data_IF_980046756363
#
_entry.id   IF_980046756363
#
_cell.length_a   1.000
_cell.length_b   1.000
_cell.length_c   1.000
_cell.angle_alpha   90.00
_cell.angle_beta   90.00
_cell.angle_gamma   90.00
#
_symmetry.space_group_name_H-M   'P 1'
#
loop_
_entity.id
_entity.type
_entity.pdbx_description
1 polymer ?
#
# COMPACT_ATOMS: atom_id res chain seq x y z
N UNK A 1 -31.10 -13.25 -5.02
CA UNK A 1 -30.76 -14.53 -3.94
C UNK A 1 -29.30 -14.48 -3.55
N UNK A 2 -28.81 -14.15 -2.19
CA UNK A 2 -27.10 -14.49 -2.29
C UNK A 2 -27.34 -15.42 -1.77
N UNK A 3 -25.64 -16.19 -2.69
CA UNK A 3 -25.58 -17.41 -3.05
C UNK A 3 -24.09 -17.13 -2.62
N UNK A 4 -23.78 -18.29 -1.83
CA UNK A 4 -21.95 -18.71 -1.46
C UNK A 4 -21.77 -20.27 -1.81
N UNK A 5 -20.98 -20.42 -2.51
CA UNK A 5 -20.40 -21.71 -2.87
C UNK A 5 -19.12 -22.55 -1.91
N UNK A 6 -18.77 -23.72 -1.67
CA UNK A 6 -17.96 -24.04 -0.85
C UNK A 6 -17.03 -24.87 -2.27
N UNK A 7 -15.77 -23.92 -2.16
CA UNK A 7 -14.69 -24.76 -3.10
C UNK A 7 -13.58 -23.90 -2.80
N UNK A 8 -12.41 -24.37 -3.67
CA UNK A 8 -11.46 -23.73 -3.57
C UNK A 8 -11.69 -22.52 -5.03
N UNK A 9 -11.51 -21.72 -4.78
CA UNK A 9 -11.62 -20.73 -6.51
C UNK A 9 -10.51 -20.61 -7.29
N UNK A 10 -8.95 -21.42 -6.78
CA UNK A 10 -8.03 -21.54 -7.95
C UNK A 10 -8.28 -23.00 -9.10
N UNK A 11 -8.82 -24.11 -8.22
CA UNK A 11 -9.15 -25.45 -8.71
C UNK A 11 -10.18 -25.58 -9.06
N UNK A 12 -11.34 -24.88 -8.59
CA UNK A 12 -12.50 -25.29 -8.38
C UNK A 12 -13.74 -23.66 -8.52
N UNK A 13 -13.11 -23.53 -9.67
CA UNK A 13 -14.13 -21.90 -9.86
C UNK A 13 -15.35 -22.12 -10.24
N UNK A 14 -16.26 -21.38 -9.51
CA UNK A 14 -17.72 -22.10 -9.58
C UNK A 14 -18.14 -20.41 -10.45
N UNK A 15 -19.45 -20.31 -10.84
CA UNK A 15 -20.11 -19.22 -11.52
C UNK A 15 -19.36 -18.03 -12.57
N UNK A 16 -18.67 -19.73 -13.76
CA UNK A 16 -18.34 -18.62 -14.58
C UNK A 16 -19.26 -18.57 -16.14
N UNK A 17 -20.75 -19.09 -16.12
CA UNK A 17 -21.41 -19.02 -16.80
C UNK A 17 -22.23 -17.14 -16.10
N UNK A 18 -22.01 -17.48 -15.14
CA UNK A 18 -22.38 -15.55 -14.31
C UNK A 18 -21.86 -14.61 -15.00
N UNK A 19 -20.23 -14.85 -14.95
CA UNK A 19 -19.41 -14.08 -15.32
C UNK A 19 -20.17 -13.01 -17.36
N UNK A 20 -19.32 -11.60 -17.23
CA UNK A 20 -18.76 -10.79 -16.33
C UNK A 20 -19.68 -10.12 -15.08
N UNK A 21 -18.58 -9.53 -13.75
CA UNK A 21 -19.30 -9.11 -12.65
C UNK A 21 -18.66 -7.28 -13.21
N UNK A 22 -19.27 -6.69 -12.36
CA UNK A 22 -19.00 -5.04 -12.34
C UNK A 22 -18.38 -4.67 -11.19
N UNK A 23 -18.31 -4.92 -9.72
CA UNK A 23 -17.52 -5.12 -8.88
C UNK A 23 -16.83 -6.23 -8.56
N UNK A 24 -16.17 -6.34 -8.13
CA UNK A 24 -15.02 -7.56 -7.49
C UNK A 24 -14.35 -6.60 -6.24
N UNK A 25 -14.44 -7.41 -4.83
CA UNK A 25 -13.97 -7.58 -3.98
C UNK A 25 -13.12 -9.07 -3.05
N UNK A 26 -12.08 -8.60 -2.83
CA UNK A 26 -11.33 -9.68 -2.07
C UNK A 26 -9.95 -9.24 -1.15
N UNK A 27 -10.53 -10.16 -0.49
CA UNK A 27 -9.15 -10.26 0.69
C UNK A 27 -8.28 -11.52 1.01
N UNK A 28 -8.02 -12.00 -0.46
CA UNK A 28 -7.51 -13.72 -0.49
C UNK A 28 -6.26 -13.55 0.71
N UNK A 29 -5.91 -15.00 1.32
CA UNK A 29 -5.02 -15.42 1.68
C UNK A 29 -3.82 -15.20 1.79
N UNK A 30 -2.78 -14.81 2.02
CA UNK A 30 -1.44 -14.14 1.38
C UNK A 30 -0.41 -15.21 1.60
N UNK A 31 0.49 -15.48 0.22
CA UNK A 31 0.97 -15.95 -0.38
C UNK A 31 1.06 -17.78 0.24
N UNK A 32 -0.29 -18.32 0.44
CA UNK A 32 -0.72 -19.63 0.19
C UNK A 32 -0.14 -20.34 -1.03
N UNK A 33 0.04 -21.90 -0.52
CA UNK A 33 0.51 -22.85 -1.59
C UNK A 33 -0.57 -23.17 -2.39
N UNK A 34 -0.36 -23.12 -3.85
CA UNK A 34 -1.63 -23.70 -4.29
C UNK A 34 -0.68 -24.65 -5.69
N UNK A 35 -1.16 -25.35 -6.53
CA UNK A 35 -1.15 -26.76 -7.17
C UNK A 35 -0.01 -25.86 -8.64
N UNK A 36 -0.49 -24.30 -8.59
CA UNK A 36 0.13 -23.92 -9.77
C UNK A 36 0.72 -24.93 -11.39
N UNK A 37 2.28 -24.47 -10.92
CA UNK A 37 3.02 -25.44 -12.12
C UNK A 37 2.99 -26.27 -12.24
N UNK A 38 2.41 -27.20 -11.22
CA UNK A 38 2.52 -28.80 -10.71
C UNK A 38 1.05 -29.79 -11.32
N UNK A 39 0.15 -28.86 -11.96
CA UNK A 39 -1.22 -28.92 -13.04
C UNK A 39 -0.79 -28.22 -14.41
N UNK A 40 -0.16 -28.66 -15.64
CA UNK A 40 0.49 -28.57 -16.58
C UNK A 40 -1.03 -27.71 -17.32
N UNK A 41 -2.05 -28.11 -17.36
CA UNK A 41 -3.00 -27.90 -17.52
C UNK A 41 -3.50 -25.91 -17.37
N UNK A 42 -3.47 -25.70 -16.18
CA UNK A 42 -3.47 -24.57 -16.12
C UNK A 42 -2.54 -23.65 -16.79
N UNK A 43 -1.86 -23.79 -17.36
CA UNK A 43 -0.88 -22.29 -18.61
C UNK A 43 -2.07 -22.56 -19.19
N UNK A 44 -3.25 -23.07 -19.94
CA UNK A 44 -3.94 -22.85 -20.87
C UNK A 44 -5.06 -22.77 -20.53
N UNK A 45 -5.39 -22.73 -19.16
CA UNK A 45 -6.64 -21.54 -18.65
C UNK A 45 -7.03 -20.48 -19.13
N UNK A 46 -8.20 -20.19 -19.85
CA UNK A 46 -8.09 -18.77 -19.60
C UNK A 46 -7.99 -17.63 -19.02
N UNK A 47 -7.93 -17.87 -17.88
CA UNK A 47 -7.88 -16.95 -16.25
C UNK A 47 -6.45 -16.80 -16.56
N UNK A 48 -5.22 -17.58 -16.83
CA UNK A 48 -3.96 -17.76 -16.54
C UNK A 48 -2.50 -17.93 -18.09
N UNK A 49 -3.55 -18.06 -18.70
CA UNK A 49 -2.84 -18.15 -20.32
C UNK A 49 -2.61 -16.54 -20.83
N UNK A 50 -3.33 -15.66 -20.89
CA UNK A 50 -3.29 -14.27 -21.42
C UNK A 50 -1.94 -13.69 -20.44
N UNK A 51 -1.56 -14.25 -19.27
CA UNK A 51 -0.28 -14.31 -18.06
C UNK A 51 1.16 -14.25 -18.98
N UNK A 52 0.88 -15.51 -19.60
CA UNK A 52 1.82 -16.01 -20.57
C UNK A 52 2.39 -17.08 -18.88
N UNK A 53 2.49 -16.85 -18.17
CA UNK A 53 3.22 -17.54 -16.49
C UNK A 53 2.36 -18.13 -15.99
N UNK A 54 2.21 -19.08 -15.00
CA UNK A 54 1.95 -19.18 -13.56
C UNK A 54 2.58 -18.45 -12.67
N UNK A 55 1.40 -18.29 -11.82
CA UNK A 55 1.97 -17.30 -10.33
C UNK A 55 3.17 -18.50 -9.41
N UNK A 56 4.22 -18.17 -9.00
CA UNK A 56 5.18 -19.26 -8.32
C UNK A 56 4.13 -20.27 -7.27
N UNK A 57 4.90 -21.80 -7.33
CA UNK A 57 3.49 -22.21 -6.03
C UNK A 57 3.80 -22.19 -4.92
N UNK A 58 4.44 -21.20 -4.21
CA UNK A 58 4.34 -21.16 -3.00
C UNK A 58 3.83 -19.74 -2.68
N UNK A 59 3.00 -18.96 -3.69
CA UNK A 59 3.08 -17.91 -3.40
C UNK A 59 1.60 -17.68 -4.48
N UNK A 60 0.50 -17.82 -4.42
CA UNK A 60 -0.87 -17.96 -5.09
C UNK A 60 -1.46 -16.47 -5.44
N UNK A 61 -0.78 -15.28 -4.77
CA UNK A 61 -1.33 -13.99 -4.55
C UNK A 61 -1.76 -13.36 -6.05
N UNK A 62 -0.86 -13.42 -6.94
CA UNK A 62 -1.16 -13.20 -8.71
C UNK A 62 -2.32 -14.61 -8.90
N UNK A 63 -2.11 -15.30 -9.04
CA UNK A 63 -3.11 -16.42 -8.96
C UNK A 63 -4.96 -16.01 -8.93
N UNK A 64 -5.23 -15.11 -7.47
CA UNK A 64 -6.25 -14.79 -7.08
C UNK A 64 -6.22 -13.48 -8.11
N UNK A 65 -5.77 -12.79 -8.23
CA UNK A 65 -5.36 -11.47 -8.96
C UNK A 65 -6.15 -11.53 -10.72
N UNK A 66 -5.12 -12.59 -11.41
CA UNK A 66 -5.86 -12.95 -12.18
C UNK A 66 -7.04 -14.11 -13.01
N UNK A 67 -7.44 -14.52 -11.58
CA UNK A 67 -9.19 -14.67 -11.66
C UNK A 67 -9.69 -13.95 -11.41
N UNK A 68 -9.75 -12.65 -10.78
CA UNK A 68 -10.30 -11.89 -10.60
C UNK A 68 -10.73 -11.05 -11.56
N UNK A 69 -9.73 -10.56 -12.46
CA UNK A 69 -9.47 -9.96 -13.67
C UNK A 69 -10.37 -10.81 -14.43
N UNK A 70 -10.00 -12.01 -14.81
CA UNK A 70 -11.03 -13.06 -15.34
C UNK A 70 -12.36 -12.90 -15.59
N UNK A 71 -12.96 -12.93 -13.88
CA UNK A 71 -14.15 -12.42 -13.91
C UNK A 71 -14.67 -10.65 -14.43
N UNK A 72 -13.89 -9.79 -14.43
CA UNK A 72 -14.23 -8.58 -13.87
C UNK A 72 -15.25 -8.39 -15.61
N UNK A 73 -15.73 -7.48 -15.66
CA UNK A 73 -16.46 -6.98 -16.92
C UNK A 73 -15.67 -5.59 -17.48
N UNK A 74 -15.67 -5.24 -18.59
CA UNK A 74 -15.07 -4.45 -19.96
C UNK A 74 -15.51 -2.96 -18.86
N UNK A 75 -16.83 -2.80 -17.92
CA UNK A 75 -17.15 -1.16 -17.55
C UNK A 75 -16.89 -1.52 -15.88
N UNK A 76 -16.29 -2.95 -14.98
CA UNK A 76 -16.62 -2.81 -13.94
C UNK A 76 -15.00 -2.54 -13.01
N UNK A 77 -14.92 -2.69 -11.81
CA UNK A 77 -13.71 -2.52 -11.08
C UNK A 77 -13.26 -3.63 -10.33
N UNK A 78 -12.29 -4.12 -9.72
CA UNK A 78 -12.13 -5.14 -8.68
C UNK A 78 -11.10 -4.04 -8.00
N UNK A 79 -11.21 -4.31 -6.64
CA UNK A 79 -10.43 -4.15 -5.25
C UNK A 79 -9.57 -5.14 -4.69
N UNK A 80 -8.55 -5.17 -4.72
CA UNK A 80 -8.30 -6.59 -4.27
C UNK A 80 -7.07 -6.36 -2.83
N UNK A 81 -7.13 -6.66 -1.78
CA UNK A 81 -6.03 -6.36 -0.86
C UNK A 81 -4.84 -7.80 -1.06
N UNK A 82 -3.73 -7.06 -1.31
CA UNK A 82 -2.21 -7.69 -1.60
C UNK A 82 -1.47 -7.43 -0.83
N UNK A 83 -0.49 -8.73 -0.16
CA UNK A 83 0.89 -8.28 0.64
C UNK A 83 1.87 -7.82 -0.10
N UNK A 84 2.36 -6.88 0.20
CA UNK A 84 3.09 -5.75 -0.17
C UNK A 84 4.50 -6.14 -1.16
N UNK A 85 4.71 -7.64 -0.75
CA UNK A 85 5.91 -8.48 -1.55
C UNK A 85 5.27 -8.54 -2.97
N UNK A 86 4.12 -8.45 -3.42
CA UNK A 86 3.28 -9.10 -5.22
C UNK A 86 3.91 -7.85 -5.86
N UNK A 87 4.41 -6.26 -5.52
CA UNK A 87 4.77 -5.23 -6.67
C UNK A 87 6.02 -5.55 -6.99
N UNK A 88 7.34 -5.71 -6.21
CA UNK A 88 8.61 -5.66 -6.62
C UNK A 88 9.17 -7.01 -7.26
N UNK A 89 8.75 -8.24 -6.17
CA UNK A 89 9.36 -9.63 -6.51
C UNK A 89 9.26 -9.93 -7.90
N UNK A 90 10.98 -10.66 -8.53
CA UNK A 90 11.15 -10.67 -9.76
C UNK A 90 10.58 -12.16 -10.69
N UNK A 91 11.32 -12.51 -11.65
CA UNK A 91 10.39 -13.76 -12.00
C UNK A 91 9.54 -13.46 -12.69
N UNK A 92 8.30 -14.68 -12.45
CA UNK A 92 6.97 -15.22 -12.71
C UNK A 92 5.92 -13.95 -12.32
N UNK A 93 5.98 -13.61 -11.44
CA UNK A 93 5.26 -12.66 -10.81
C UNK A 93 5.65 -11.21 -11.38
N UNK A 94 6.95 -10.63 -11.58
CA UNK A 94 7.20 -9.57 -12.72
C UNK A 94 6.77 -9.52 -14.01
N UNK A 95 6.27 -10.97 -14.69
CA UNK A 95 6.20 -11.05 -16.30
C UNK A 95 4.46 -10.60 -15.95
N UNK A 96 3.97 -11.12 -14.69
CA UNK A 96 2.22 -10.71 -14.26
C UNK A 96 2.27 -9.60 -14.08
N UNK A 97 3.24 -8.89 -13.74
CA UNK A 97 2.67 -7.24 -13.34
C UNK A 97 2.80 -6.80 -14.91
N UNK A 98 3.66 -6.72 -15.67
CA UNK A 98 4.26 -6.92 -16.85
C UNK A 98 2.95 -6.76 -17.57
N UNK A 99 1.86 -7.86 -17.48
CA UNK A 99 0.96 -8.19 -18.68
C UNK A 99 -0.07 -7.08 -17.91
N UNK A 100 0.12 -7.10 -16.67
CA UNK A 100 -1.27 -6.39 -15.90
C UNK A 100 -1.31 -4.89 -16.29
N UNK A 101 0.27 -4.14 -16.80
CA UNK A 101 0.52 -2.45 -17.00
C UNK A 101 0.12 -2.91 -18.05
N UNK A 102 0.72 -3.46 -19.05
CA UNK A 102 0.78 -3.40 -20.90
C UNK A 102 -0.51 -3.34 -20.94
N UNK A 103 -1.36 -3.83 -20.77
CA UNK A 103 -2.93 -4.29 -20.74
C UNK A 103 -3.78 -2.58 -20.42
N UNK A 104 -2.98 -2.29 -19.43
CA UNK A 104 -3.89 -1.04 -18.77
C UNK A 104 -4.87 -1.87 -18.00
N UNK A 105 -4.89 -2.50 -16.81
CA UNK A 105 -5.72 -3.08 -16.06
C UNK A 105 -5.07 -2.26 -14.55
N UNK A 106 -4.18 -2.11 -14.21
CA UNK A 106 -3.93 -1.68 -13.32
C UNK A 106 -4.16 -0.19 -13.06
N UNK A 107 -5.50 0.35 -12.32
CA UNK A 107 -5.76 1.75 -12.14
C UNK A 107 -5.04 2.17 -10.86
N UNK A 108 -5.38 1.98 -9.72
CA UNK A 108 -4.46 2.32 -8.24
C UNK A 108 -3.88 1.36 -7.64
N UNK A 109 -2.81 1.48 -7.14
CA UNK A 109 -2.12 1.05 -5.95
C UNK A 109 -2.05 1.87 -4.51
N UNK A 110 -2.89 1.69 -3.80
CA UNK A 110 -3.07 2.25 -2.41
C UNK A 110 -2.02 1.55 -1.37
N UNK A 111 -1.41 2.14 -0.83
CA UNK A 111 -0.58 1.78 0.55
C UNK A 111 -1.23 1.86 1.47
N UNK A 112 -1.18 1.00 2.67
CA UNK A 112 -2.42 1.57 3.92
C UNK A 112 -0.87 0.91 4.90
N UNK A 113 -1.67 1.83 6.51
CA UNK A 113 -1.12 1.85 7.30
C UNK A 113 -0.70 0.46 7.65
N UNK A 114 0.38 0.00 8.69
CA UNK A 114 0.40 -1.25 9.09
C UNK A 114 -0.34 -1.12 10.33
N UNK A 115 -0.55 -2.95 10.56
CA UNK A 115 -1.55 -2.92 11.80
C UNK A 115 -2.51 -3.04 11.95
N UNK A 116 -3.18 -2.83 11.07
CA UNK A 116 -4.73 -2.40 10.68
C UNK A 116 -5.29 -4.16 10.87
N UNK A 117 -4.55 -5.11 10.50
CA UNK A 117 -5.24 -6.55 10.78
C UNK A 117 -4.70 -7.53 11.98
N UNK A 118 -5.91 -8.06 12.47
CA UNK A 118 -5.73 -9.01 13.34
C UNK A 118 -4.18 -10.44 13.10
N UNK A 119 -3.30 -10.52 14.09
CA UNK A 119 -2.74 -11.36 14.06
C UNK A 119 -1.00 -10.92 13.00
N UNK A 120 -1.44 -9.96 12.49
CA UNK A 120 -0.29 -9.30 11.71
C UNK A 120 -0.07 -7.68 12.18
N UNK A 121 1.26 -7.31 11.88
CA UNK A 121 1.52 -6.03 12.04
C UNK A 121 2.24 -5.64 10.77
N UNK A 122 2.15 -6.45 9.68
CA UNK A 122 2.48 -6.23 8.38
C UNK A 122 1.68 -4.77 7.92
N UNK A 123 2.11 -3.92 6.73
CA UNK A 123 1.07 -2.99 6.28
C UNK A 123 1.04 -4.06 5.11
N UNK A 124 -0.61 -3.75 4.66
CA UNK A 124 -1.04 -4.21 3.35
C UNK A 124 -1.55 -2.87 2.28
N UNK A 125 -1.53 -3.48 0.91
CA UNK A 125 -2.00 -2.40 0.12
C UNK A 125 -3.11 -3.23 -0.84
N UNK A 126 -3.90 -2.30 -1.44
CA UNK A 126 -5.03 -2.47 -2.01
C UNK A 126 -4.38 -2.31 -3.43
N UNK A 127 -5.17 -2.94 -4.40
CA UNK A 127 -4.84 -3.62 -5.57
C UNK A 127 -6.10 -2.76 -6.66
N UNK A 128 -5.94 -1.51 -7.20
CA UNK A 128 -7.43 -1.75 -8.26
C UNK A 128 -7.11 -1.88 -9.35
N UNK A 129 -7.76 -2.75 -9.58
CA UNK A 129 -8.18 -3.29 -11.36
C UNK A 129 -9.19 -2.67 -12.09
N UNK A 130 -9.12 -2.01 -13.42
CA UNK A 130 -10.38 -1.83 -14.30
C UNK A 130 -9.99 -2.39 -15.39
N UNK A 131 -10.93 -2.75 -16.10
CA UNK A 131 -10.56 -2.62 -18.18
C UNK A 131 -11.24 -1.59 -18.74
N UNK A 132 -12.24 -0.24 -18.25
CA UNK A 132 -12.36 0.79 -18.85
C UNK A 132 -11.54 2.39 -18.62
N UNK A 133 -10.56 2.25 -17.99
CA UNK A 133 -9.35 3.40 -17.70
C UNK A 133 -9.46 4.31 -19.14
N UNK A 134 -9.94 5.36 -18.73
CA UNK A 134 -9.40 6.65 -19.58
C UNK A 134 -8.34 7.09 -20.30
N UNK A 135 -7.10 6.94 -19.56
CA UNK A 135 -5.53 7.08 -19.86
C UNK A 135 -5.01 5.80 -19.68
N UNK A 136 -4.10 5.73 -19.44
CA UNK A 136 -2.99 5.00 -19.49
C UNK A 136 -1.63 5.12 -18.14
N UNK A 137 -2.32 5.95 -17.08
CA UNK A 137 -1.86 6.47 -16.14
C UNK A 137 -2.07 5.21 -14.82
N UNK A 138 -1.26 5.18 -14.35
CA UNK A 138 -1.38 4.32 -12.92
C UNK A 138 -1.52 5.33 -11.89
N UNK A 139 -2.30 5.44 -11.13
CA UNK A 139 -2.30 6.04 -9.78
C UNK A 139 -1.69 5.30 -8.15
N UNK A 140 -0.64 6.06 -7.74
CA UNK A 140 -0.21 5.58 -6.83
C UNK A 140 -0.87 6.52 -5.41
N UNK A 141 -0.89 5.83 -3.98
CA UNK A 141 -1.48 6.35 -3.04
C UNK A 141 -0.69 5.83 -1.86
N UNK A 142 0.11 6.63 -0.78
CA UNK A 142 0.90 6.29 0.19
C UNK A 142 -0.17 6.93 1.51
N UNK A 143 -1.10 6.06 1.76
CA UNK A 143 -1.67 6.22 2.89
C UNK A 143 -1.34 5.26 3.91
N UNK A 144 -0.20 5.05 4.25
CA UNK A 144 0.42 4.29 5.32
C UNK A 144 0.52 5.56 6.46
N UNK A 145 0.55 6.70 6.75
CA UNK A 145 0.77 7.66 7.78
C UNK A 145 -1.10 7.99 8.00
N UNK A 146 -1.82 7.18 6.97
CA UNK A 146 -3.50 7.75 7.68
C UNK A 146 -3.65 6.62 8.36
N UNK A 147 -3.80 6.65 10.08
CA UNK A 147 -4.62 5.97 10.71
C UNK A 147 -4.58 6.71 11.96
N UNK A 148 -5.31 6.17 12.71
CA UNK A 148 -5.54 6.29 14.53
C UNK A 148 -4.86 5.03 15.01
N UNK A 149 -3.85 5.39 16.05
CA UNK A 149 -3.48 4.43 16.79
C UNK A 149 -3.90 4.00 17.72
N UNK A 150 -3.72 2.95 18.33
CA UNK A 150 -4.70 2.02 18.98
C UNK A 150 -4.22 0.96 20.14
N UNK A 151 -4.28 0.52 21.03
CA UNK A 151 -3.50 -0.27 21.71
C UNK A 151 -3.58 -1.43 20.87
N UNK A 152 -4.17 -2.53 20.23
CA UNK A 152 -3.86 -3.64 19.36
C UNK A 152 -3.62 -3.62 18.08
N UNK A 153 -4.84 -3.16 17.89
CA UNK A 153 -4.75 -2.40 15.93
C UNK A 153 -4.90 -0.89 15.45
N UNK A 154 -4.28 -0.73 14.85
CA UNK A 154 -4.51 0.93 14.24
C UNK A 154 -5.88 0.59 13.65
N UNK A 155 -6.58 1.40 13.77
CA UNK A 155 -8.08 2.06 12.83
C UNK A 155 -7.79 3.31 11.94
N UNK A 156 -8.70 2.73 11.00
CA UNK A 156 -9.27 3.85 9.66
C UNK A 156 -10.11 4.36 10.06
N UNK A 157 -10.16 5.96 10.18
CA UNK A 157 -11.99 6.52 10.56
C UNK A 157 -12.55 6.95 9.26
N UNK A 158 -13.86 6.57 9.75
CA UNK A 158 -14.63 6.50 8.50
C UNK A 158 -15.29 8.34 9.07
N UNK A 159 -15.93 9.32 8.49
CA UNK A 159 -16.95 10.35 8.94
C UNK A 159 -16.50 11.14 7.77
N UNK A 160 -17.78 12.00 7.57
CA UNK A 160 -17.57 12.79 6.65
C UNK A 160 -17.97 14.28 6.75
N UNK A 161 -17.01 14.89 7.79
CA UNK A 161 -16.89 15.93 8.32
C UNK A 161 -16.15 16.93 7.36
N UNK A 162 -16.59 18.47 6.72
CA UNK A 162 -15.71 18.72 5.78
C UNK A 162 -14.42 19.56 5.86
N UNK A 163 -13.87 19.60 7.07
CA UNK A 163 -13.20 20.07 8.02
C UNK A 163 -12.35 19.43 8.41
N UNK A 164 -12.49 18.30 8.95
CA UNK A 164 -11.80 16.76 9.31
C UNK A 164 -12.12 15.85 9.08
N UNK A 165 -12.01 15.32 7.38
CA UNK A 165 -12.73 14.26 6.79
C UNK A 165 -11.86 12.86 7.48
N UNK A 166 -12.69 12.07 7.78
CA UNK A 166 -12.13 10.51 8.01
C UNK A 166 -10.83 10.36 7.15
N UNK A 167 -10.03 9.38 7.44
CA UNK A 167 -8.65 8.64 6.74
C UNK A 167 -9.55 8.35 5.50
N UNK A 168 -10.78 7.59 5.48
CA UNK A 168 -10.84 6.59 4.34
C UNK A 168 -11.65 8.08 3.59
N UNK A 169 -12.25 8.83 3.40
CA UNK A 169 -12.92 9.87 3.01
C UNK A 169 -11.86 11.08 2.47
N UNK A 170 -10.67 10.62 3.10
CA UNK A 170 -9.13 11.55 2.88
C UNK A 170 -8.74 10.57 1.52
N UNK A 171 -8.71 9.22 1.62
CA UNK A 171 -8.28 7.91 0.58
C UNK A 171 -8.82 8.22 -0.61
N UNK A 172 -10.50 8.32 -0.47
CA UNK A 172 -11.23 8.66 -1.45
C UNK A 172 -11.48 9.41 -2.33
N UNK A 173 -11.26 10.15 -1.84
CA UNK A 173 -11.01 12.47 -2.23
C UNK A 173 -9.64 12.40 -3.13
N UNK A 174 -8.89 11.38 -2.72
CA UNK A 174 -7.45 11.37 -3.56
C UNK A 174 -7.79 10.49 -5.08
N UNK A 175 -8.31 9.17 -4.54
CA UNK A 175 -8.87 8.31 -5.73
C UNK A 175 -9.66 8.95 -6.96
N UNK A 176 -10.53 9.54 -6.82
CA UNK A 176 -11.49 9.85 -7.28
C UNK A 176 -10.77 11.02 -8.10
N UNK A 177 -10.13 12.10 -7.46
CA UNK A 177 -9.65 13.07 -8.44
C UNK A 177 -8.18 12.83 -9.33
N UNK A 178 -7.62 11.65 -9.11
CA UNK A 178 -6.20 11.61 -9.75
C UNK A 178 -5.01 12.40 -9.95
N UNK A 179 -4.99 13.20 -8.72
CA UNK A 179 -4.77 14.40 -9.17
C UNK A 179 -2.97 13.83 -8.14
N UNK A 180 -1.87 14.83 -8.32
CA UNK A 180 -0.62 14.61 -7.63
C UNK A 180 -0.86 15.45 -6.67
N UNK A 181 -0.73 14.69 -5.32
CA UNK A 181 -0.78 15.90 -4.14
C UNK A 181 1.13 14.94 -3.32
N UNK A 182 1.70 16.16 -2.88
CA UNK A 182 2.82 15.50 -1.77
C UNK A 182 2.85 14.77 -1.11
N UNK A 183 4.01 14.01 -1.35
CA UNK A 183 3.65 12.57 -0.03
C UNK A 183 2.35 11.57 0.02
N UNK A 184 1.47 12.27 -0.54
CA UNK A 184 0.17 11.25 -0.59
C UNK A 184 0.08 10.34 -1.73
N UNK A 185 0.14 11.17 -3.05
CA UNK A 185 -0.16 10.62 -4.37
C UNK A 185 0.32 10.77 -5.47
N UNK A 186 0.95 10.19 -6.50
CA UNK A 186 1.00 10.39 -7.95
C UNK A 186 0.60 9.28 -8.84
N UNK A 187 -0.28 10.40 -9.48
CA UNK A 187 -0.33 9.29 -11.31
C UNK A 187 0.92 9.58 -11.73
N UNK A 188 0.97 8.30 -12.57
CA UNK A 188 2.85 7.90 -12.91
C UNK A 188 1.88 7.39 -14.59
N UNK A 189 3.23 7.76 -14.92
CA UNK A 189 2.98 7.58 -16.76
C UNK A 189 3.03 6.01 -17.16
N UNK A 190 2.86 5.37 -18.62
CA UNK A 190 3.00 3.95 -18.16
C UNK A 190 5.15 3.73 -18.11
N UNK A 191 5.50 4.77 -19.41
CA UNK A 191 6.66 4.63 -19.52
C UNK A 191 7.63 4.74 -18.21
N UNK A 192 7.08 5.47 -17.59
CA UNK A 192 7.57 5.75 -15.93
C UNK A 192 7.49 4.40 -15.37
N UNK A 193 6.59 3.11 -14.74
CA UNK A 193 6.81 2.04 -15.06
C UNK A 193 7.61 0.69 -15.71
N UNK A 194 7.55 1.16 -16.45
CA UNK A 194 8.32 0.24 -17.79
C UNK A 194 9.87 0.78 -17.33
N UNK A 195 10.49 2.20 -17.19
CA UNK A 195 11.43 2.16 -17.06
C UNK A 195 12.19 1.79 -15.15
N UNK A 196 10.99 1.46 -14.45
CA UNK A 196 11.29 1.14 -13.33
C UNK A 196 11.13 -0.66 -13.28
N UNK A 197 11.20 -1.22 -14.68
CA UNK A 197 10.93 -2.73 -14.65
C UNK A 197 9.56 -2.78 -13.98
N UNK A 198 8.42 -2.66 -14.23
CA UNK A 198 6.89 -3.04 -13.80
C UNK A 198 7.50 -3.17 -12.20
N UNK A 199 7.85 -2.26 -11.51
CA UNK A 199 7.84 -2.37 -9.62
C UNK A 199 6.62 -1.72 -9.65
N UNK A 200 5.91 -1.76 -8.83
CA UNK A 200 4.53 -1.34 -8.23
C UNK A 200 4.31 -1.38 -7.49
N UNK A 201 5.40 -0.98 -6.31
CA UNK A 201 5.57 -0.10 -5.12
C UNK A 201 5.02 1.04 -5.00
N UNK A 202 4.46 1.53 -3.90
CA UNK A 202 3.89 3.25 -4.10
C UNK A 202 5.24 4.06 -3.75
N UNK A 203 6.35 3.16 -2.15
CA UNK A 203 7.38 3.91 -2.56
C UNK A 203 8.34 3.94 -3.67
N UNK A 204 8.46 3.32 -4.73
CA UNK A 204 8.69 3.88 -5.77
C UNK A 204 8.40 5.25 -6.82
N UNK A 205 7.28 6.13 -5.99
CA UNK A 205 6.60 6.60 -6.59
C UNK A 205 5.97 8.08 -6.19
N UNK A 206 5.94 7.65 -4.31
CA UNK A 206 5.03 8.84 -3.58
C UNK A 206 6.99 8.64 -2.73
N UNK A 207 7.14 9.79 -2.40
CA UNK A 207 8.19 10.59 -1.29
C UNK A 207 7.43 10.31 0.13
N UNK A 208 7.86 9.65 1.20
CA UNK A 208 7.14 9.74 2.20
C UNK A 208 7.75 11.13 2.58
N UNK A 209 6.98 11.74 3.84
CA UNK A 209 6.88 12.79 4.51
C UNK A 209 8.46 12.52 5.66
N UNK A 210 9.28 13.40 5.05
CA UNK A 210 10.12 13.89 6.22
C UNK A 210 9.85 14.74 6.98
N UNK A 211 9.20 13.81 8.72
CA UNK A 211 8.78 14.34 10.02
C UNK A 211 9.72 14.12 11.15
N UNK A 212 10.94 14.57 10.98
CA UNK A 212 12.23 14.67 11.29
C UNK A 212 12.19 16.38 11.30
N UNK A 213 12.42 16.79 13.22
CA UNK A 213 12.66 17.95 13.68
C UNK A 213 13.68 18.46 13.10
N UNK A 214 13.44 19.48 12.30
CA UNK A 214 14.39 20.60 11.80
C UNK A 214 15.33 21.22 12.97
N UNK A 215 16.06 20.44 13.67
CA UNK A 215 16.65 21.30 15.18
C UNK A 215 17.38 22.52 14.48
N UNK A 216 17.37 23.34 14.57
CA UNK A 216 18.09 25.04 14.62
C UNK A 216 19.13 25.07 15.69
N UNK A 217 20.23 24.60 14.77
CA UNK A 217 21.59 23.88 15.32
C UNK A 217 21.99 25.50 16.56
N UNK A 218 21.11 26.60 15.97
CA UNK A 218 21.91 28.01 16.00
C UNK A 218 21.50 28.52 17.29
N UNK A 219 19.85 27.85 17.10
CA UNK A 219 19.34 28.12 18.67
C UNK A 219 19.66 27.16 19.79
N UNK A 220 19.67 26.07 19.26
CA UNK A 220 20.02 24.73 20.64
C UNK A 220 21.25 25.14 21.18
N UNK A 221 22.50 25.91 20.09
CA UNK A 221 23.58 26.20 20.59
C UNK A 221 23.56 27.58 21.54
N UNK A 222 22.64 28.30 21.39
CA UNK A 222 22.32 29.54 22.03
C UNK A 222 21.76 29.11 23.61
N UNK A 223 20.75 28.12 22.98
CA UNK A 223 20.44 27.80 24.84
C UNK A 223 21.04 26.55 25.43
N UNK A 224 22.35 25.75 24.78
CA UNK A 224 23.31 25.24 25.33
C UNK A 224 24.23 26.30 26.16
N UNK A 225 24.25 27.38 25.59
CA UNK A 225 25.54 28.63 26.28
C UNK A 225 25.04 29.18 27.16
N UNK A 226 23.32 29.35 27.15
CA UNK A 226 23.17 30.15 28.32
C UNK A 226 22.76 29.22 29.73
N UNK A 227 22.52 28.06 29.53
CA UNK A 227 22.22 26.63 30.16
C UNK A 227 23.75 26.77 30.77
N UNK A 228 24.82 26.72 30.51
CA UNK A 228 26.34 26.66 30.78
C UNK A 228 26.28 27.79 31.67
N UNK A 229 26.42 28.85 31.36
CA UNK A 229 26.44 30.41 31.73
C UNK A 229 25.65 30.06 32.94
N UNK A 230 24.52 29.52 33.47
CA UNK A 230 23.46 30.27 34.22
C UNK A 230 24.24 28.74 35.39
N UNK A 231 24.52 27.48 34.97
CA UNK A 231 25.93 26.57 35.90
C UNK A 231 26.92 26.77 36.53
N UNK A 232 27.24 28.44 35.39
CA UNK A 232 28.82 28.82 36.14
C UNK A 232 28.25 29.47 37.15
N UNK A 233 27.37 30.64 37.16
CA UNK A 233 26.25 31.51 38.06
C UNK A 233 26.36 30.79 39.40
N UNK A 234 25.96 30.00 39.17
CA UNK A 234 25.26 28.69 40.27
C UNK A 234 26.38 28.42 41.47
N UNK A 235 27.05 27.97 40.46
CA UNK A 235 28.30 27.04 41.06
C UNK A 235 29.47 28.31 42.03
N UNK A 236 29.69 29.47 41.17
CA UNK A 236 29.97 30.92 41.73
C UNK A 236 29.34 31.45 43.48
N UNK A 237 28.24 31.03 43.17
CA UNK A 237 27.38 31.59 44.42
C UNK A 237 27.17 30.19 45.28
N UNK A 238 27.56 28.93 45.05
CA UNK A 238 27.66 27.72 46.36
C UNK A 238 28.49 28.51 46.62
N UNK A 239 30.23 28.21 45.72
CA UNK A 239 31.38 28.53 46.13
C UNK A 239 31.67 29.90 47.32
N UNK A 240 31.17 30.94 47.07
CA UNK A 240 30.79 32.19 47.71
C UNK A 240 29.93 31.85 49.20
N UNK A 241 28.75 30.99 49.28
CA UNK A 241 28.44 30.98 50.87
C UNK A 241 29.62 29.60 51.01
N UNK A 242 30.48 28.99 50.76
CA UNK A 242 31.28 28.15 51.07
C UNK A 242 32.18 28.35 51.65
N UNK A 243 33.17 29.41 51.52
CA UNK A 243 34.00 30.15 51.58
C UNK A 243 33.62 30.89 52.97
N UNK A 244 32.12 31.94 53.12
CA UNK A 244 31.70 31.95 54.01
C UNK A 244 31.46 31.30 55.14
N UNK A 245 31.13 29.91 54.89
CA UNK A 245 31.08 29.25 56.26
C UNK A 245 32.55 28.66 56.90
N UNK A 246 33.17 28.10 55.92
CA UNK A 246 34.52 27.54 56.07
C UNK A 246 35.72 28.64 56.43
N UNK A 247 35.27 30.23 56.90
CA UNK A 247 35.89 31.23 57.37
C UNK A 247 35.30 31.31 58.84
#
# INVERSE_FOLDING_TARGET
KFNVQLGNTLTEPHFGDDKPFDAIVSNPPYSVKWIGSDDPTLINDDRFAPAGVLAPKSKADFAFVLHALSYLSSKGRAAIVCFPGIFYRGGAEQKIRKYLVDNNYVETVISLAPNLFFGTTIAVNILVLAKNKTNTNTQFIDASGLFKKETNNNILTDNEDPKNPGHIQQIMGVFDNKKNVEHLARSVPYDEIVDKEYNLSVSSYVEAEDTREVIDITQLNAELKTTVSKIDQLRNDIDAIVAEIEG
#
